data_IF_625039837255
#
_entry.id   IF_625039837255
#
_cell.length_a   1.000
_cell.length_b   1.000
_cell.length_c   1.000
_cell.angle_alpha   90.00
_cell.angle_beta   90.00
_cell.angle_gamma   90.00
#
_symmetry.space_group_name_H-M   'P 1'
#
loop_
_entity.id
_entity.type
_entity.pdbx_description
1 polymer ?
#
# COMPACT_ATOMS: atom_id res chain seq x y z
N UNK A 1 -12.90 21.67 19.65
CA UNK A 1 -12.10 21.58 18.46
C UNK A 1 -13.08 21.23 17.10
N UNK A 2 -12.26 21.69 15.59
CA UNK A 2 -12.79 21.15 14.61
C UNK A 2 -12.32 19.94 14.27
N UNK A 3 -13.12 19.00 13.69
CA UNK A 3 -13.16 17.55 12.88
C UNK A 3 -11.68 17.82 12.45
N UNK A 4 -10.98 18.50 11.90
CA UNK A 4 -10.13 18.44 10.96
C UNK A 4 -8.93 18.62 12.24
N UNK A 5 -8.91 19.44 13.08
CA UNK A 5 -7.98 19.69 14.18
C UNK A 5 -7.66 18.12 15.37
N UNK A 6 -9.35 17.64 15.24
CA UNK A 6 -8.97 16.66 15.89
C UNK A 6 -8.37 15.45 15.13
N UNK A 7 -8.64 15.34 13.50
CA UNK A 7 -7.52 14.20 13.19
C UNK A 7 -6.57 14.32 12.92
N UNK A 8 -6.21 15.89 12.52
CA UNK A 8 -4.65 16.40 12.59
C UNK A 8 -4.18 15.65 13.87
N UNK A 9 -4.57 16.06 15.04
CA UNK A 9 -4.47 15.71 16.44
C UNK A 9 -3.31 14.27 16.25
N UNK A 10 -5.01 13.32 15.99
CA UNK A 10 -4.97 12.00 16.33
C UNK A 10 -3.57 11.41 15.37
N UNK A 11 -3.47 12.12 14.34
CA UNK A 11 -2.39 11.55 13.35
C UNK A 11 -1.04 11.70 13.80
N UNK A 12 -0.75 12.36 14.75
CA UNK A 12 0.06 12.41 15.57
C UNK A 12 0.32 11.66 16.75
N UNK A 13 -1.00 10.94 17.46
CA UNK A 13 -0.72 9.99 17.94
C UNK A 13 0.47 8.60 17.80
N UNK A 14 1.47 8.27 18.78
CA UNK A 14 2.41 6.59 18.04
C UNK A 14 1.41 5.77 18.00
N UNK A 15 0.38 5.63 18.48
CA UNK A 15 -0.20 4.66 18.34
C UNK A 15 -1.29 4.07 17.16
N UNK A 16 -1.46 5.43 16.38
CA UNK A 16 -2.23 5.52 15.48
C UNK A 16 -1.94 5.78 14.08
N UNK A 17 -0.41 6.15 14.01
CA UNK A 17 0.39 5.89 12.92
C UNK A 17 0.42 5.15 12.20
N UNK A 18 0.46 3.92 13.01
CA UNK A 18 0.27 2.65 12.17
C UNK A 18 -0.96 2.77 11.43
N UNK A 19 -2.33 3.43 11.43
CA UNK A 19 -3.52 2.72 10.95
C UNK A 19 -3.53 4.18 9.42
N UNK A 20 -4.30 3.59 8.75
CA UNK A 20 -4.61 4.11 7.67
C UNK A 20 -5.42 5.62 8.03
N UNK A 21 -4.94 6.88 7.37
CA UNK A 21 -5.34 7.95 7.54
C UNK A 21 -7.23 7.96 7.27
N UNK A 22 -7.89 7.04 6.97
CA UNK A 22 -8.67 6.83 6.71
C UNK A 22 -9.61 6.30 8.25
N UNK A 23 -9.35 5.53 8.55
CA UNK A 23 -9.22 4.76 10.32
C UNK A 23 -9.42 6.22 10.90
N UNK A 24 -8.24 6.78 11.31
CA UNK A 24 -8.30 8.11 11.84
C UNK A 24 -8.82 9.15 11.42
N UNK A 25 -9.73 8.91 10.70
CA UNK A 25 -10.76 10.15 10.37
C UNK A 25 -12.59 9.11 11.04
N UNK A 26 -12.77 8.48 11.08
CA UNK A 26 -13.72 7.38 11.30
C UNK A 26 -13.22 7.02 13.07
N UNK A 27 -11.61 7.08 13.73
CA UNK A 27 -11.77 7.69 15.03
C UNK A 27 -12.09 9.10 15.19
N UNK A 28 -11.89 9.97 14.64
CA UNK A 28 -12.08 11.54 14.85
C UNK A 28 -13.54 11.62 14.58
N UNK A 29 -14.20 10.98 14.57
CA UNK A 29 -15.89 10.91 14.35
C UNK A 29 -16.40 10.17 15.29
N UNK A 30 -15.62 9.64 16.02
CA UNK A 30 -15.77 8.53 17.45
C UNK A 30 -15.31 8.81 18.83
N UNK A 31 -14.85 9.89 18.70
CA UNK A 31 -13.94 9.86 20.16
C UNK A 31 -14.63 11.00 20.43
N UNK A 32 -14.70 11.27 21.52
CA UNK A 32 -15.56 12.05 22.85
C UNK A 32 -14.62 12.87 23.74
N UNK A 33 -14.54 14.16 23.63
CA UNK A 33 -13.64 15.39 24.81
C UNK A 33 -14.29 14.78 25.89
N UNK A 34 -13.28 14.07 27.16
CA UNK A 34 -13.65 14.82 28.87
C UNK A 34 -12.57 15.54 29.10
N UNK A 35 -13.44 15.99 30.03
CA UNK A 35 -12.19 16.76 30.68
C UNK A 35 -12.50 16.65 32.55
N UNK A 36 -10.96 16.70 32.80
CA UNK A 36 -10.87 16.37 34.87
C UNK A 36 -10.05 17.17 35.19
N UNK A 37 -10.46 17.55 36.44
CA UNK A 37 -10.09 18.69 37.32
C UNK A 37 -8.64 18.22 38.56
N UNK A 38 -7.63 18.94 38.48
CA UNK A 38 -6.38 17.91 39.90
C UNK A 38 -6.96 16.93 40.37
N UNK A 39 -6.28 16.24 40.34
CA UNK A 39 -6.63 15.08 41.40
C UNK A 39 -7.65 13.94 41.02
N UNK A 40 -8.36 14.45 39.79
CA UNK A 40 -9.61 13.22 39.63
C UNK A 40 -8.53 12.02 38.97
N UNK A 41 -9.98 10.85 39.07
CA UNK A 41 -9.07 9.92 39.04
C UNK A 41 -9.74 9.70 37.32
N UNK A 42 -9.05 9.90 36.16
CA UNK A 42 -9.08 9.45 34.86
C UNK A 42 -9.54 7.67 34.49
N UNK A 43 -8.99 7.15 35.24
CA UNK A 43 -9.10 5.59 35.59
C UNK A 43 -8.37 4.88 36.97
N UNK A 44 -9.22 4.19 37.49
CA UNK A 44 -8.67 3.76 38.48
C UNK A 44 -8.91 2.14 38.43
N UNK A 45 -7.93 1.73 39.05
CA UNK A 45 -7.64 0.03 39.33
C UNK A 45 -8.58 -0.96 39.33
N UNK A 46 -8.78 -2.16 39.00
CA UNK A 46 -10.06 -2.59 38.83
C UNK A 46 -11.48 -2.00 38.05
N UNK A 47 -11.41 -1.33 37.62
CA UNK A 47 -13.01 -0.41 37.32
C UNK A 47 -12.41 -1.35 35.91
N UNK A 48 -13.87 -1.31 34.68
CA UNK A 48 -13.95 -1.94 33.48
C UNK A 48 -12.76 -0.52 32.42
N UNK A 49 -12.11 -1.42 31.43
CA UNK A 49 -11.69 -0.25 30.56
C UNK A 49 -12.84 -0.19 29.43
N UNK A 50 -13.69 1.38 29.54
CA UNK A 50 -14.93 1.58 29.07
C UNK A 50 -14.07 1.89 27.23
N UNK A 51 -12.60 2.30 27.18
CA UNK A 51 -12.42 2.13 25.73
C UNK A 51 -10.65 2.78 25.84
N UNK A 52 -10.16 3.53 25.13
CA UNK A 52 -9.01 3.97 24.35
C UNK A 52 -8.83 5.62 24.90
N UNK A 53 -8.30 6.00 25.66
CA UNK A 53 -7.90 7.39 26.46
C UNK A 53 -6.78 8.38 25.91
N UNK A 54 -6.73 9.09 25.44
CA UNK A 54 -5.24 9.79 24.63
C UNK A 54 -5.61 11.02 25.14
N UNK A 55 -4.27 11.91 25.74
CA UNK A 55 -4.70 13.10 26.24
C UNK A 55 -3.92 13.93 24.97
N UNK A 56 -5.26 14.96 25.72
CA UNK A 56 -5.15 16.26 24.75
C UNK A 56 -4.12 17.27 24.71
N UNK A 57 -4.70 17.61 26.49
CA UNK A 57 -4.06 18.52 27.27
C UNK A 57 -3.78 18.60 28.53
N UNK A 58 -3.00 18.53 29.13
CA UNK A 58 -2.51 18.94 30.97
C UNK A 58 -1.61 17.46 30.74
N UNK A 59 -1.27 16.84 32.28
CA UNK A 59 -0.76 15.63 32.49
C UNK A 59 -1.30 14.93 33.26
N UNK A 60 -1.09 13.78 33.33
CA UNK A 60 -1.71 12.50 34.36
C UNK A 60 -0.66 11.71 34.56
N UNK A 61 -0.82 11.19 35.71
CA UNK A 61 0.34 10.31 36.30
C UNK A 61 -0.34 9.10 36.59
N UNK A 62 0.72 8.30 35.80
CA UNK A 62 0.56 6.46 36.80
C UNK A 62 0.68 6.22 37.50
N UNK A 63 -0.05 5.76 38.72
CA UNK A 63 0.22 5.44 40.42
C UNK A 63 0.03 3.73 40.25
N UNK A 64 1.16 3.18 40.64
CA UNK A 64 1.28 1.89 40.54
C UNK A 64 0.58 1.14 42.10
N UNK A 65 0.02 -0.14 42.07
CA UNK A 65 -0.60 -0.92 42.76
C UNK A 65 0.18 -0.85 43.99
N UNK A 66 -0.69 -1.04 45.33
CA UNK A 66 -0.05 -0.28 46.73
C UNK A 66 0.71 -1.90 47.18
N UNK A 67 0.28 -2.70 46.86
CA UNK A 67 0.59 -4.42 46.74
C UNK A 67 1.61 -4.92 46.06
N UNK A 68 3.09 -4.41 45.62
CA UNK A 68 3.86 -4.81 44.97
C UNK A 68 5.11 -4.43 46.30
N UNK A 69 5.98 -5.13 46.46
CA UNK A 69 7.42 -4.33 47.40
C UNK A 69 8.05 -3.86 46.21
N UNK A 70 7.71 -3.17 45.17
CA UNK A 70 8.09 -2.34 44.36
C UNK A 70 7.83 -0.87 44.33
N UNK A 71 7.78 -0.28 45.92
CA UNK A 71 7.42 1.09 46.11
C UNK A 71 8.24 2.23 45.62
N UNK A 72 9.14 1.34 44.13
CA UNK A 72 9.92 2.37 44.09
C UNK A 72 10.09 2.70 42.24
N UNK A 73 9.08 2.16 41.49
CA UNK A 73 9.33 3.00 40.50
C UNK A 73 8.53 4.12 40.59
N UNK A 74 9.44 5.12 39.40
CA UNK A 74 9.09 6.41 39.48
C UNK A 74 7.38 6.56 39.07
N UNK A 75 6.90 7.67 39.50
CA UNK A 75 5.88 8.09 38.82
C UNK A 75 5.37 8.48 37.19
N UNK A 76 5.01 7.30 36.43
CA UNK A 76 4.97 7.94 34.98
C UNK A 76 4.07 9.09 34.67
N UNK A 77 4.41 10.12 34.43
CA UNK A 77 3.80 11.03 33.57
C UNK A 77 3.28 10.55 31.85
N UNK A 78 1.62 10.87 31.82
CA UNK A 78 1.32 10.75 30.67
C UNK A 78 0.76 12.43 30.32
N UNK A 79 1.93 12.68 29.15
CA UNK A 79 1.91 13.72 28.48
C UNK A 79 1.15 14.21 27.05
N UNK A 80 0.53 14.79 26.53
CA UNK A 80 -0.08 14.98 25.28
C UNK A 80 0.67 14.02 24.34
N UNK A 81 -0.67 13.57 23.68
CA UNK A 81 -0.04 12.40 22.60
C UNK A 81 0.02 11.09 23.50
N UNK A 82 0.38 10.99 25.00
CA UNK A 82 0.26 9.69 25.30
C UNK A 82 -1.12 9.09 25.12
N UNK A 83 -1.17 7.96 25.46
CA UNK A 83 -2.31 7.51 25.57
C UNK A 83 -2.50 6.13 26.83
N UNK A 84 -3.67 5.50 26.91
CA UNK A 84 -4.08 3.91 27.74
C UNK A 84 -5.14 3.35 27.78
N UNK A 85 -5.33 2.49 28.64
CA UNK A 85 -6.74 1.30 28.13
C UNK A 85 -6.67 0.87 26.62
N UNK A 86 -5.33 0.92 25.93
CA UNK A 86 -5.56 0.14 24.72
C UNK A 86 -4.24 -1.04 24.66
N UNK A 87 -4.63 -2.37 24.46
CA UNK A 87 -3.01 -3.21 24.32
C UNK A 87 -3.39 -4.33 25.54
N UNK A 88 -4.14 -4.01 26.47
CA UNK A 88 -4.10 -4.77 27.82
C UNK A 88 -5.20 -6.08 27.35
N UNK A 89 -4.29 -7.35 27.51
CA UNK A 89 -5.57 -8.44 27.65
C UNK A 89 -6.55 -8.69 28.81
N UNK A 90 -6.86 -7.28 29.41
CA UNK A 90 -7.55 -7.04 30.97
C UNK A 90 -8.33 -6.49 30.72
N UNK A 91 -9.93 -6.70 30.72
CA UNK A 91 -11.25 -6.15 30.95
C UNK A 91 -11.62 -4.82 31.80
N UNK A 92 -10.26 -4.96 33.19
CA UNK A 92 -9.84 -4.18 33.91
C UNK A 92 -9.08 -3.07 34.13
N UNK A 93 -8.94 -2.33 34.04
CA UNK A 93 -7.51 -1.11 34.69
C UNK A 93 -6.72 -1.66 35.45
N UNK A 94 -5.28 -1.98 35.41
CA UNK A 94 -4.40 -2.33 36.08
C UNK A 94 -3.51 -1.22 37.32
N UNK A 95 -4.07 -0.50 36.83
CA UNK A 95 -2.89 1.21 37.49
C UNK A 95 -4.39 2.30 37.56
N UNK A 96 -3.97 2.77 38.40
CA UNK A 96 -4.88 4.11 38.60
C UNK A 96 -4.04 5.36 38.18
N UNK A 97 -4.63 6.45 37.51
CA UNK A 97 -4.33 7.15 35.96
C UNK A 97 -4.87 8.36 37.06
N UNK A 98 -4.16 9.66 36.99
CA UNK A 98 -4.69 10.50 38.12
C UNK A 98 -4.15 11.38 37.23
N UNK A 99 -5.10 12.70 36.82
CA UNK A 99 -5.36 13.98 36.53
C UNK A 99 -4.28 14.43 37.49
N UNK A 100 -3.12 15.17 37.09
CA UNK A 100 -2.39 16.12 37.38
C UNK A 100 -2.34 17.64 37.84
N UNK A 101 -3.16 17.86 36.58
CA UNK A 101 -3.38 19.37 36.00
C UNK A 101 -4.82 19.20 35.83
N UNK A 102 -4.87 20.12 35.29
CA UNK A 102 -6.67 20.14 34.43
C UNK A 102 -6.37 19.57 33.29
N UNK A 103 -6.63 18.17 32.62
CA UNK A 103 -6.94 17.48 32.03
C UNK A 103 -7.85 16.88 30.64
N UNK A 104 -7.50 17.54 29.84
CA UNK A 104 -8.17 17.47 28.57
C UNK A 104 -7.90 15.36 27.74
N UNK A 105 -9.16 14.98 27.39
CA UNK A 105 -8.29 13.59 26.61
C UNK A 105 -9.59 13.49 25.82
N UNK A 106 -8.97 13.01 24.79
CA UNK A 106 -9.98 11.73 23.33
C UNK A 106 -9.94 10.54 24.02
N UNK A 107 -11.50 10.02 24.44
CA UNK A 107 -12.24 9.19 25.03
C UNK A 107 -12.58 8.36 23.26
N UNK A 108 -11.64 7.63 22.68
CA UNK A 108 -12.50 6.30 21.79
C UNK A 108 -13.20 5.27 22.62
N UNK A 109 -14.37 4.64 23.10
CA UNK A 109 -15.15 4.30 23.63
C UNK A 109 -14.58 2.38 23.06
N UNK A 110 -14.90 1.46 23.62
CA UNK A 110 -14.05 0.55 23.42
C UNK A 110 -14.99 -0.47 22.23
N UNK A 111 -16.74 -0.11 22.23
CA UNK A 111 -17.13 -0.34 20.73
C UNK A 111 -16.97 -0.21 19.56
N UNK A 112 -15.78 0.49 19.40
CA UNK A 112 -15.12 1.37 18.44
C UNK A 112 -13.74 0.95 18.13
N UNK A 113 -13.51 -0.32 18.95
CA UNK A 113 -12.05 -0.86 18.98
C UNK A 113 -11.23 -1.45 18.03
N UNK A 114 -12.37 -1.94 17.10
CA UNK A 114 -12.54 -2.55 16.02
C UNK A 114 -11.58 -1.64 14.42
N UNK A 115 -11.90 -0.25 15.09
CA UNK A 115 -11.08 0.58 13.96
C UNK A 115 -9.48 1.04 14.41
N UNK A 116 -9.26 0.19 15.81
CA UNK A 116 -7.88 0.12 16.14
C UNK A 116 -6.96 -1.08 15.54
N UNK A 117 -7.90 -2.13 14.91
CA UNK A 117 -7.98 -3.27 15.02
C UNK A 117 -8.35 -3.38 13.13
N UNK A 118 -7.92 -2.33 12.31
CA UNK A 118 -8.07 -2.14 10.68
C UNK A 118 -6.53 -3.21 10.33
N UNK A 119 -7.05 -4.52 9.07
CA UNK A 119 -5.56 -4.93 8.68
C UNK A 119 -5.48 -4.07 7.93
N UNK A 120 -3.95 -4.13 7.95
CA UNK A 120 -3.13 -2.98 7.07
C UNK A 120 -1.91 -3.70 6.67
N UNK A 121 -1.66 -3.60 5.61
CA UNK A 121 -0.53 -3.99 4.95
C UNK A 121 0.51 -3.43 5.74
N UNK A 122 0.58 -2.84 6.33
CA UNK A 122 1.84 -2.40 7.52
C UNK A 122 2.08 -2.83 8.84
N UNK A 123 1.39 -4.05 9.17
CA UNK A 123 1.41 -4.69 10.69
C UNK A 123 1.85 -5.79 10.03
N UNK A 124 3.20 -5.76 10.16
CA UNK A 124 4.18 -7.15 10.48
C UNK A 124 3.61 -8.18 11.11
N UNK A 125 2.52 -8.59 12.00
CA UNK A 125 2.33 -9.48 12.89
C UNK A 125 1.17 -10.05 12.38
N UNK A 126 0.49 -9.92 10.97
CA UNK A 126 -0.19 -10.61 10.24
C UNK A 126 -0.32 -11.66 9.37
N UNK A 127 -0.14 -12.86 9.36
CA UNK A 127 -0.04 -14.26 8.32
C UNK A 127 -0.54 -13.55 6.71
N UNK A 128 0.57 -13.21 6.08
CA UNK A 128 0.71 -12.99 4.66
C UNK A 128 -0.31 -13.81 3.67
N UNK A 129 -0.95 -15.24 3.97
CA UNK A 129 -1.54 -15.75 3.66
C UNK A 129 -3.02 -15.76 3.42
N UNK A 130 -3.30 -14.69 4.13
CA UNK A 130 -4.73 -14.50 4.59
C UNK A 130 -5.33 -13.22 3.03
N UNK A 131 -3.98 -12.50 2.45
CA UNK A 131 -4.55 -11.55 1.68
C UNK A 131 -4.40 -11.92 0.52
N UNK A 132 -4.60 -11.21 -0.16
CA UNK A 132 -4.71 -11.21 -1.74
C UNK A 132 -3.02 -11.16 -2.34
N UNK A 133 -2.91 -11.64 -3.26
CA UNK A 133 -1.46 -11.87 -4.04
C UNK A 133 -0.74 -10.45 -4.38
N UNK A 134 -1.65 -9.00 -4.57
CA UNK A 134 -1.19 -8.04 -4.65
C UNK A 134 -0.10 -7.74 -3.33
N UNK A 135 -1.29 -7.67 -2.19
CA UNK A 135 -1.41 -6.98 -0.86
C UNK A 135 0.23 -8.50 -0.44
N UNK A 136 0.40 -9.48 -0.89
CA UNK A 136 1.71 -10.38 -0.60
C UNK A 136 2.95 -9.63 -1.27
N UNK A 137 2.59 -9.08 -2.55
CA UNK A 137 4.00 -8.69 -3.33
C UNK A 137 4.35 -7.57 -2.39
N UNK A 138 3.28 -6.34 -1.98
CA UNK A 138 3.73 -5.30 -1.10
C UNK A 138 3.93 -5.33 -0.11
N UNK A 139 4.11 -6.98 0.57
CA UNK A 139 4.52 -6.67 2.04
C UNK A 139 5.86 -6.89 1.85
N UNK A 140 6.32 -6.09 2.74
CA UNK A 140 7.68 -5.69 3.26
C UNK A 140 8.36 -5.91 4.58
N UNK A 141 9.01 -6.40 4.32
CA UNK A 141 9.98 -6.97 6.46
C UNK A 141 10.72 -5.92 6.66
N UNK A 142 10.33 -5.02 7.85
CA UNK A 142 10.67 -4.08 8.40
C UNK A 142 12.41 -4.82 8.92
N UNK A 143 13.83 -4.12 8.13
CA UNK A 143 14.64 -4.63 9.23
C UNK A 143 14.83 -3.18 9.98
N UNK A 144 15.14 -2.05 9.57
CA UNK A 144 15.12 -0.98 10.56
C UNK A 144 14.01 0.51 10.19
N UNK A 145 14.49 1.43 11.06
CA UNK A 145 13.53 2.42 10.87
C UNK A 145 13.04 2.85 9.78
N UNK A 146 14.64 2.67 8.33
CA UNK A 146 14.10 3.21 7.39
C UNK A 146 14.65 2.35 6.37
N UNK A 147 14.64 1.26 6.55
CA UNK A 147 15.54 0.04 5.51
C UNK A 147 14.19 -1.30 5.84
N UNK A 148 13.94 -1.62 4.49
CA UNK A 148 12.96 -2.54 4.17
C UNK A 148 13.45 -3.88 3.47
N UNK A 149 13.05 -4.95 3.51
CA UNK A 149 13.39 -6.44 2.65
C UNK A 149 11.70 -6.64 1.67
N UNK A 150 12.56 -7.06 0.53
CA UNK A 150 10.97 -6.81 -0.52
C UNK A 150 11.17 -8.33 -1.28
N UNK A 151 10.71 -9.39 -1.72
CA UNK A 151 10.98 -10.52 -2.43
C UNK A 151 9.99 -10.34 -4.16
N UNK A 152 10.55 -11.11 -4.10
CA UNK A 152 9.51 -11.20 -5.80
C UNK A 152 9.13 -12.83 -5.41
N UNK A 153 7.63 -13.08 -5.85
CA UNK A 153 7.00 -14.21 -4.84
C UNK A 153 7.46 -14.91 -6.44
N UNK A 154 7.47 -16.50 -5.83
CA UNK A 154 6.95 -17.59 -6.95
C UNK A 154 5.89 -17.83 -7.53
N UNK A 155 4.60 -17.15 -7.24
CA UNK A 155 3.71 -17.01 -7.84
C UNK A 155 3.29 -15.76 -8.09
N UNK A 156 4.13 -14.86 -8.00
CA UNK A 156 4.02 -13.60 -9.12
C UNK A 156 4.30 -13.92 -10.59
N UNK A 157 3.94 -13.58 -11.52
CA UNK A 157 4.29 -13.00 -12.99
C UNK A 157 6.01 -13.24 -13.07
N UNK A 158 6.18 -14.54 -13.59
CA UNK A 158 7.93 -14.24 -13.46
C UNK A 158 8.48 -13.89 -15.21
N UNK A 159 9.31 -12.81 -14.94
CA UNK A 159 10.10 -12.07 -16.06
C UNK A 159 11.74 -12.90 -16.06
N UNK A 160 12.62 -12.18 -16.90
CA UNK A 160 14.22 -12.48 -16.80
C UNK A 160 14.57 -11.69 -15.95
N UNK A 161 14.12 -10.50 -15.41
CA UNK A 161 14.70 -9.52 -14.62
C UNK A 161 12.96 -8.98 -13.51
N UNK A 162 13.38 -8.66 -12.36
CA UNK A 162 12.42 -8.10 -11.47
C UNK A 162 11.74 -7.17 -12.36
N UNK A 163 10.15 -7.49 -12.21
CA UNK A 163 9.39 -6.85 -12.51
C UNK A 163 9.78 -5.11 -12.58
N UNK A 164 9.15 -4.33 -13.40
CA UNK A 164 9.35 -2.55 -13.20
C UNK A 164 8.42 -2.33 -12.01
N UNK A 165 7.14 -2.39 -12.31
CA UNK A 165 5.94 -2.50 -11.68
C UNK A 165 5.91 -2.76 -9.90
N UNK A 166 6.46 -3.46 -10.31
CA UNK A 166 7.13 -4.31 -8.74
C UNK A 166 7.77 -3.48 -7.80
N UNK A 167 9.07 -3.33 -8.72
CA UNK A 167 10.33 -1.73 -8.24
C UNK A 167 9.42 -0.59 -7.50
N UNK A 168 8.96 -0.24 -8.50
CA UNK A 168 7.93 0.58 -8.16
C UNK A 168 6.99 0.93 -7.20
N UNK A 169 6.18 -0.45 -7.06
CA UNK A 169 5.49 -0.30 -6.08
C UNK A 169 5.51 -0.90 -4.76
N UNK A 170 6.95 -1.75 -4.29
CA UNK A 170 7.22 -1.89 -3.22
C UNK A 170 8.60 -0.41 -2.72
N UNK A 171 8.84 0.15 -3.76
CA UNK A 171 9.55 1.18 -3.34
C UNK A 171 8.70 2.13 -2.47
N UNK A 172 7.23 2.43 -3.12
CA UNK A 172 6.73 3.42 -3.14
C UNK A 172 5.82 2.79 -1.34
N UNK A 173 5.68 1.47 -1.69
CA UNK A 173 5.09 0.89 -0.01
C UNK A 173 6.27 0.87 1.01
N UNK A 174 7.82 0.85 0.76
CA UNK A 174 8.46 1.74 2.11
C UNK A 174 8.66 2.69 1.91
N UNK A 175 8.28 3.66 1.04
CA UNK A 175 8.52 5.29 1.65
C UNK A 175 7.07 5.50 2.42
N UNK A 176 5.64 5.22 1.92
CA UNK A 176 4.67 5.18 2.73
C UNK A 176 4.57 4.72 4.06
N UNK A 177 5.24 3.60 4.05
CA UNK A 177 5.78 3.52 5.90
C UNK A 177 6.69 4.49 6.62
N UNK A 178 7.16 5.26 6.01
CA UNK A 178 8.43 6.52 6.83
C UNK A 178 7.60 7.41 7.10
N UNK A 179 6.04 8.11 6.73
CA UNK A 179 5.32 8.99 6.03
C UNK A 179 4.25 9.11 7.10
N UNK A 180 3.73 10.01 7.63
CA UNK A 180 2.62 10.78 8.73
C UNK A 180 1.14 10.19 7.83
N UNK A 181 0.56 8.88 8.21
CA UNK A 181 -0.49 8.19 7.70
C UNK A 181 -1.33 9.12 7.36
N UNK A 182 -1.33 10.37 7.20
CA UNK A 182 -2.08 11.48 6.85
C UNK A 182 -1.85 11.80 5.20
N UNK A 183 -0.14 11.72 5.27
CA UNK A 183 0.00 12.13 3.94
C UNK A 183 -0.03 11.27 2.64
N UNK A 184 -0.56 11.70 1.79
CA UNK A 184 -0.75 9.98 0.45
C UNK A 184 -0.23 10.92 -0.66
N UNK A 185 0.72 10.03 -1.50
CA UNK A 185 1.57 9.80 -2.40
C UNK A 185 0.73 10.80 -3.48
N UNK A 186 1.14 11.59 -4.37
CA UNK A 186 0.55 13.02 -5.28
C UNK A 186 1.20 12.42 -6.47
N UNK A 187 2.83 12.33 -6.03
CA UNK A 187 3.52 12.05 -7.36
C UNK A 187 4.77 11.36 -7.50
N UNK A 188 5.28 10.59 -8.15
CA UNK A 188 6.74 9.79 -7.96
C UNK A 188 7.45 10.32 -9.43
N UNK A 189 8.38 10.00 -9.21
CA UNK A 189 9.77 9.79 -10.49
C UNK A 189 10.44 8.35 -9.98
N UNK A 190 10.69 7.48 -10.92
CA UNK A 190 11.27 6.54 -11.17
C UNK A 190 12.68 6.62 -11.95
N UNK A 191 13.83 6.17 -12.08
CA UNK A 191 14.51 5.73 -12.71
C UNK A 191 15.15 3.98 -11.88
N UNK A 192 15.26 2.95 -13.14
CA UNK A 192 16.05 1.81 -13.10
C UNK A 192 17.31 2.18 -14.01
N UNK A 193 18.04 1.88 -13.42
CA UNK A 193 19.36 1.44 -13.55
C UNK A 193 20.66 0.38 -14.01
N UNK A 194 19.93 -0.16 -13.04
CA UNK A 194 20.18 -2.19 -13.26
C UNK A 194 19.23 -3.12 -13.51
N UNK A 195 19.28 -4.02 -14.35
CA UNK A 195 17.98 -5.11 -13.79
C UNK A 195 18.38 -5.96 -12.57
N UNK A 196 17.32 -6.46 -11.90
CA UNK A 196 16.84 -7.36 -10.92
C UNK A 196 17.39 -8.50 -11.08
N UNK A 197 17.65 -8.94 -10.22
CA UNK A 197 17.64 -10.95 -9.93
C UNK A 197 15.93 -11.15 -9.02
N UNK A 198 15.94 -11.88 -9.70
CA UNK A 198 14.07 -12.50 -8.83
C UNK A 198 14.28 -13.25 -8.25
N UNK A 199 15.94 -13.91 -7.71
CA UNK A 199 15.75 -15.08 -6.77
C UNK A 199 17.11 -14.08 -5.63
N UNK A 200 16.63 -12.60 -5.21
CA UNK A 200 16.89 -12.33 -4.55
C UNK A 200 16.16 -11.22 -3.94
N UNK A 201 16.21 -11.24 -2.89
CA UNK A 201 15.81 -9.87 -1.88
C UNK A 201 16.68 -8.69 -2.10
N UNK A 202 15.33 -7.89 -2.41
CA UNK A 202 15.62 -6.43 -2.28
C UNK A 202 15.63 -5.44 -1.61
N UNK A 203 16.66 -4.64 -0.95
CA UNK A 203 16.92 -4.21 0.15
C UNK A 203 16.08 -2.45 -0.16
N UNK A 204 15.03 -1.83 -0.04
CA UNK A 204 14.74 -1.10 0.20
C UNK A 204 15.33 0.36 1.50
N UNK A 205 16.31 1.37 1.03
CA UNK A 205 16.77 2.17 1.66
C UNK A 205 16.42 3.23 1.42
N UNK A 206 15.28 3.70 2.68
CA UNK A 206 14.61 5.01 2.25
C UNK A 206 15.41 6.36 2.92
N UNK A 207 15.46 7.63 2.40
CA UNK A 207 15.69 8.79 2.61
C UNK A 207 14.88 10.07 2.75
N UNK A 208 14.85 10.51 4.09
CA UNK A 208 13.97 11.38 4.44
C UNK A 208 14.66 12.95 3.94
N UNK A 209 13.83 13.14 2.38
CA UNK A 209 14.40 14.31 2.21
C UNK A 209 13.91 15.72 2.42
N UNK A 210 12.83 15.83 3.08
CA UNK A 210 11.98 16.58 4.07
C UNK A 210 10.47 16.28 4.70
N UNK A 211 10.42 16.57 5.77
CA UNK A 211 9.25 16.60 6.21
C UNK A 211 8.69 17.63 6.74
N UNK A 212 7.57 18.59 5.79
CA UNK A 212 7.14 20.06 6.00
C UNK A 212 5.74 19.70 6.53
N UNK A 213 4.74 20.48 7.11
CA UNK A 213 3.47 20.26 7.88
C UNK A 213 2.24 19.86 6.77
N UNK A 214 2.38 20.61 5.32
CA UNK A 214 1.65 19.85 4.49
C UNK A 214 2.13 18.65 3.51
N UNK A 215 3.34 18.94 2.89
CA UNK A 215 4.16 17.98 2.17
C UNK A 215 5.35 17.33 2.72
N UNK A 216 5.54 15.83 2.52
CA UNK A 216 6.72 15.25 2.89
C UNK A 216 7.38 14.84 1.47
N UNK A 217 8.69 14.19 1.12
CA UNK A 217 9.44 13.86 0.23
C UNK A 217 10.51 12.50 0.94
N UNK A 218 10.55 11.78 0.02
CA UNK A 218 11.37 10.41 0.22
C UNK A 218 11.73 10.43 -1.40
N UNK A 219 13.16 9.63 -0.79
CA UNK A 219 13.85 9.19 -2.15
C UNK A 219 14.29 7.76 -1.30
N UNK A 220 14.29 6.85 -2.16
CA UNK A 220 14.12 5.34 -2.10
C UNK A 220 15.30 5.13 -3.07
N UNK A 221 16.11 4.11 -2.50
CA UNK A 221 17.57 3.06 -3.42
C UNK A 221 16.48 1.80 -3.14
N UNK A 222 16.53 1.09 -4.05
CA UNK A 222 16.25 -0.78 -4.35
C UNK A 222 17.82 -1.00 -4.66
N UNK A 223 18.77 -2.07 -3.94
CA UNK A 223 19.47 -2.87 -3.77
C UNK A 223 19.65 -4.09 -3.64
N UNK A 224 20.31 -4.96 -4.63
CA UNK A 224 20.88 -6.24 -4.91
C UNK A 224 22.41 -6.50 -4.72
N UNK A 225 23.07 -6.97 -4.17
CA UNK A 225 24.58 -7.43 -3.93
C UNK A 225 25.23 -5.58 -3.63
N UNK A 226 24.72 -4.89 -2.82
CA UNK A 226 25.36 -3.84 -2.54
C UNK A 226 25.15 -2.92 -3.41
N UNK A 227 24.71 -3.47 -4.78
CA UNK A 227 24.32 -2.20 -6.44
C UNK A 227 23.27 -1.72 -6.02
N UNK A 228 23.11 0.00 -6.28
CA UNK A 228 21.88 0.45 -6.44
C UNK A 228 21.12 -0.11 -7.91
N UNK A 229 19.87 -1.13 -8.07
CA UNK A 229 19.39 -1.20 -9.31
C UNK A 229 18.13 0.30 -9.74
N UNK A 230 17.60 0.21 -8.90
CA UNK A 230 16.59 1.18 -8.87
C UNK A 230 16.56 2.69 -8.38
N UNK A 231 16.16 3.67 -7.77
CA UNK A 231 15.89 4.53 -7.95
C UNK A 231 14.46 5.67 -8.02
N UNK A 232 14.00 5.52 -6.99
CA UNK A 232 12.25 6.75 -6.34
C UNK A 232 12.73 7.80 -5.96
N UNK A 233 12.43 9.20 -5.86
CA UNK A 233 11.73 10.41 -5.44
C UNK A 233 10.35 10.30 -5.47
N UNK A 234 9.19 10.22 -4.33
CA UNK A 234 8.43 10.76 -4.53
C UNK A 234 7.78 11.66 -3.23
N UNK A 235 7.04 12.29 -3.43
CA UNK A 235 6.08 13.24 -2.56
C UNK A 235 4.86 12.88 -1.99
N UNK A 236 4.71 13.27 -0.74
CA UNK A 236 2.82 13.16 -0.16
C UNK A 236 2.80 14.31 0.33
N UNK A 237 1.20 14.34 0.17
CA UNK A 237 0.40 16.03 0.71
C UNK A 237 -0.35 15.37 1.52
N UNK A 238 -0.74 16.04 2.43
CA UNK A 238 -1.84 15.96 3.65
C UNK A 238 -3.15 16.22 2.44
N UNK A 239 -4.37 15.77 2.67
CA UNK A 239 -5.33 15.85 1.76
C UNK A 239 -6.34 17.23 2.02
N UNK A 240 -6.28 18.27 1.32
CA UNK A 240 -6.26 19.79 1.04
C UNK A 240 -8.25 19.95 0.07
N UNK A 241 -8.88 20.18 0.75
CA UNK A 241 -10.04 20.67 -0.65
C UNK A 241 -8.96 22.23 -1.36
N UNK A 242 -9.54 22.03 -2.57
CA UNK A 242 -8.35 22.90 -3.72
C UNK A 242 -9.43 23.06 -4.58
N UNK A 243 -9.36 23.55 -5.94
CA UNK A 243 -9.82 23.69 -7.17
C UNK A 243 -9.79 22.30 -8.07
N UNK A 244 -10.93 22.00 -8.26
CA UNK A 244 -11.09 21.03 -9.30
C UNK A 244 -11.37 20.95 -10.43
N UNK A 245 -10.78 20.74 -11.49
CA UNK A 245 -11.18 20.10 -12.92
C UNK A 245 -9.92 19.05 -13.71
N UNK A 246 -10.49 18.87 -14.37
CA UNK A 246 -9.79 17.54 -15.07
C UNK A 246 -10.01 17.92 -17.09
N UNK A 247 -8.82 17.78 -17.48
CA UNK A 247 -8.72 18.39 -19.31
C UNK A 247 -8.90 17.08 -19.70
N UNK A 248 -8.73 15.74 -19.29
CA UNK A 248 -8.67 14.29 -19.91
C UNK A 248 -10.25 14.12 -19.72
N UNK A 249 -11.12 13.38 -20.78
CA UNK A 249 -12.78 13.33 -21.03
C UNK A 249 -12.03 11.78 -21.07
N UNK A 250 -12.95 11.03 -20.10
CA UNK A 250 -13.05 9.06 -19.96
C UNK A 250 -13.71 9.15 -21.12
N UNK A 251 -12.61 8.35 -22.52
CA UNK A 251 -12.71 8.10 -23.69
C UNK A 251 -14.01 6.73 -23.65
N UNK A 252 -14.72 7.04 -24.79
CA UNK A 252 -16.21 6.00 -25.07
C UNK A 252 -15.67 4.64 -25.17
N UNK A 253 -15.52 3.62 -24.68
CA UNK A 253 -14.79 2.62 -24.89
C UNK A 253 -15.73 1.47 -23.91
N UNK A 254 -16.42 0.13 -24.52
CA UNK A 254 -16.81 -0.97 -24.16
C UNK A 254 -16.83 -0.91 -22.70
N UNK A 255 -17.71 -1.25 -21.47
CA UNK A 255 -17.40 -1.60 -19.97
C UNK A 255 -16.93 -2.72 -20.08
N UNK A 256 -16.13 -3.17 -18.58
CA UNK A 256 -15.23 -4.24 -18.35
C UNK A 256 -16.29 -5.90 -18.71
N UNK A 257 -17.67 -5.50 -18.47
CA UNK A 257 -18.31 -6.49 -18.58
C UNK A 257 -18.61 -7.03 -19.64
N UNK A 258 -18.14 -6.37 -21.06
CA UNK A 258 -18.80 -6.71 -22.25
C UNK A 258 -17.34 -7.64 -22.94
N UNK A 259 -16.17 -7.14 -22.29
CA UNK A 259 -14.86 -7.83 -22.60
C UNK A 259 -14.45 -9.05 -22.12
N UNK A 260 -13.22 -9.59 -22.73
CA UNK A 260 -12.61 -10.52 -22.05
C UNK A 260 -11.39 -11.16 -20.96
N UNK A 261 -11.38 -10.98 -20.27
CA UNK A 261 -9.93 -11.14 -19.41
C UNK A 261 -8.66 -12.25 -20.37
N UNK A 262 -7.54 -12.27 -19.70
CA UNK A 262 -6.87 -13.07 -20.41
C UNK A 262 -7.15 -14.14 -20.11
N UNK A 263 -7.56 -14.88 -19.48
CA UNK A 263 -7.97 -16.39 -19.01
C UNK A 263 -8.74 -16.86 -20.16
N UNK A 264 -9.80 -15.96 -20.63
CA UNK A 264 -10.81 -16.48 -21.37
C UNK A 264 -10.28 -15.88 -22.39
N UNK A 265 -9.68 -15.21 -22.95
CA UNK A 265 -8.33 -14.85 -24.35
C UNK A 265 -7.96 -16.05 -24.99
N UNK A 266 -7.13 -16.83 -23.51
CA UNK A 266 -6.08 -18.08 -23.75
C UNK A 266 -7.00 -19.00 -23.57
N UNK A 267 -8.15 -19.31 -23.67
CA UNK A 267 -9.01 -20.53 -23.65
C UNK A 267 -9.20 -20.69 -24.92
N UNK A 268 -9.98 -19.47 -24.98
CA UNK A 268 -10.34 -19.58 -26.40
C UNK A 268 -9.52 -19.81 -28.08
N UNK A 269 -8.70 -19.22 -27.41
CA UNK A 269 -6.68 -19.63 -28.32
C UNK A 269 -6.45 -20.77 -28.32
N UNK A 270 -6.87 -21.95 -27.48
CA UNK A 270 -6.31 -23.25 -27.30
C UNK A 270 -7.13 -24.02 -27.69
N UNK A 271 -8.64 -23.31 -28.49
CA UNK A 271 -9.64 -24.28 -29.11
C UNK A 271 -9.62 -24.07 -30.07
N UNK A 272 -9.54 -22.62 -30.62
CA UNK A 272 -9.72 -22.35 -32.13
C UNK A 272 -8.64 -22.68 -32.97
N UNK A 273 -9.29 -23.60 -34.26
CA UNK A 273 -8.78 -24.51 -35.00
C UNK A 273 -7.92 -23.55 -35.92
N UNK A 274 -8.06 -21.95 -35.59
CA UNK A 274 -7.34 -21.46 -36.87
C UNK A 274 -6.09 -21.55 -36.11
N UNK A 275 -5.83 -21.76 -35.05
CA UNK A 275 -3.95 -21.84 -34.58
C UNK A 275 -3.49 -23.58 -34.84
N UNK A 276 -2.25 -23.24 -35.36
CA UNK A 276 -1.47 -24.23 -35.20
C UNK A 276 -2.04 -25.35 -34.11
N UNK A 277 -1.77 -27.18 -34.41
CA UNK A 277 -1.82 -27.96 -33.05
C UNK A 277 -0.09 -27.41 -32.74
N UNK A 278 0.47 -27.35 -32.58
CA UNK A 278 1.87 -27.34 -32.07
C UNK A 278 1.66 -25.78 -31.14
N UNK A 279 0.81 -24.96 -31.09
CA UNK A 279 1.01 -23.70 -30.46
C UNK A 279 0.04 -23.86 -30.19
N UNK A 280 -1.11 -24.72 -29.98
CA UNK A 280 -2.44 -25.26 -28.67
C UNK A 280 -1.45 -25.89 -27.53
N UNK A 281 -0.73 -27.27 -28.02
CA UNK A 281 -0.53 -28.08 -27.28
C UNK A 281 0.56 -27.50 -26.24
N UNK A 282 1.68 -26.14 -27.08
CA UNK A 282 2.33 -25.76 -26.03
C UNK A 282 2.41 -24.89 -25.16
N UNK A 283 1.28 -24.34 -25.89
CA UNK A 283 0.06 -23.10 -24.90
C UNK A 283 -0.65 -23.69 -23.59
N UNK A 284 -1.59 -24.85 -23.67
CA UNK A 284 -1.75 -25.99 -22.89
C UNK A 284 -0.58 -26.45 -21.92
N UNK A 285 0.60 -26.98 -22.29
CA UNK A 285 1.83 -27.18 -21.52
C UNK A 285 2.39 -26.58 -20.26
N UNK A 286 2.06 -24.97 -20.71
CA UNK A 286 2.92 -24.00 -19.84
C UNK A 286 1.83 -23.79 -18.97
N UNK A 287 1.93 -23.92 -17.52
CA UNK A 287 1.42 -22.98 -16.17
C UNK A 287 0.97 -21.79 -16.50
N UNK A 288 -0.10 -21.89 -16.52
CA UNK A 288 -1.45 -20.73 -16.56
C UNK A 288 -0.75 -19.75 -14.95
N UNK A 289 0.13 -18.36 -14.68
CA UNK A 289 -0.14 -17.92 -13.54
C UNK A 289 -0.98 -17.05 -13.31
N UNK A 290 -1.90 -17.02 -13.13
CA UNK A 290 -2.60 -15.47 -12.89
C UNK A 290 -2.06 -14.18 -12.82
N UNK A 291 -1.87 -13.23 -12.81
CA UNK A 291 -1.57 -12.11 -12.63
C UNK A 291 -2.45 -11.54 -11.59
N UNK A 292 -1.46 -10.72 -10.54
CA UNK A 292 -2.04 -10.17 -9.37
C UNK A 292 -2.96 -8.67 -10.11
N UNK A 293 -3.15 -8.44 -11.18
CA UNK A 293 -4.06 -7.43 -12.12
C UNK A 293 -4.94 -8.16 -13.33
N UNK A 294 -5.87 -8.37 -12.75
CA UNK A 294 -6.66 -8.76 -14.48
C UNK A 294 -6.95 -7.32 -15.27
N UNK A 295 -6.68 -8.11 -16.30
CA UNK A 295 -6.57 -6.77 -17.91
C UNK A 295 -7.88 -7.22 -18.91
N UNK A 296 -8.29 -6.44 -19.02
CA UNK A 296 -9.40 -6.41 -20.29
C UNK A 296 -9.01 -5.61 -21.07
N UNK A 297 -8.80 -6.06 -22.51
CA UNK A 297 -8.66 -4.95 -23.35
C UNK A 297 -9.63 -4.35 -24.55
N UNK A 298 -9.83 -3.50 -24.92
CA UNK A 298 -11.19 -2.51 -25.95
C UNK A 298 -10.64 -2.22 -27.31
N UNK A 299 -9.60 -3.18 -27.48
CA UNK A 299 -9.29 -2.95 -29.02
C UNK A 299 -9.20 -4.00 -29.60
N UNK A 300 -9.94 -3.76 -30.83
CA UNK A 300 -9.81 -5.17 -32.19
C UNK A 300 -8.46 -5.17 -32.56
N UNK A 301 -8.78 -6.09 -33.61
CA UNK A 301 -7.26 -6.15 -34.22
C UNK A 301 -6.71 -5.68 -35.22
N UNK A 302 -7.84 -5.01 -35.77
CA UNK A 302 -7.56 -3.29 -36.36
C UNK A 302 -6.95 -2.20 -35.90
N UNK A 303 -7.09 -1.96 -34.81
CA UNK A 303 -6.07 -1.43 -33.72
C UNK A 303 -5.07 -1.50 -33.48
N UNK A 304 -4.39 -2.51 -33.72
CA UNK A 304 -3.24 -2.72 -33.19
C UNK A 304 -1.90 -2.06 -33.75
N UNK A 305 -2.21 -0.84 -34.35
CA UNK A 305 -1.01 -0.42 -35.02
C UNK A 305 -0.72 1.04 -34.75
N UNK A 306 -1.76 1.24 -33.79
CA UNK A 306 -2.26 2.86 -33.45
C UNK A 306 -0.81 3.29 -32.06
N UNK A 307 -0.02 3.85 -32.05
CA UNK A 307 0.61 4.53 -30.86
C UNK A 307 -0.74 4.69 -29.67
N UNK A 308 -1.29 3.67 -29.10
CA UNK A 308 -2.84 3.98 -28.36
C UNK A 308 -3.21 2.60 -27.61
N UNK A 309 -3.53 2.59 -26.80
CA UNK A 309 -4.30 1.49 -25.94
C UNK A 309 -5.00 1.87 -25.34
N UNK A 310 -6.32 1.44 -24.95
CA UNK A 310 -6.86 1.11 -23.97
C UNK A 310 -7.77 -0.06 -23.35
N UNK A 311 -7.49 -0.57 -22.28
CA UNK A 311 -7.62 -1.34 -21.31
C UNK A 311 -8.19 -0.93 -19.88
N UNK A 312 -9.33 -1.83 -19.56
CA UNK A 312 -9.75 -1.99 -18.57
C UNK A 312 -8.42 -2.85 -17.42
N UNK A 313 -8.11 -2.58 -15.78
CA UNK A 313 -7.49 -3.12 -14.94
C UNK A 313 -8.03 -3.55 -13.87
N UNK A 314 -8.08 -4.44 -13.26
CA UNK A 314 -8.51 -4.34 -11.71
C UNK A 314 -8.12 -5.37 -10.70
N UNK A 315 -7.68 -5.08 -9.78
CA UNK A 315 -6.59 -5.80 -8.68
C UNK A 315 -7.35 -7.28 -8.67
N UNK A 316 -6.73 -8.25 -8.03
CA UNK A 316 -7.30 -9.69 -7.97
C UNK A 316 -7.70 -10.20 -6.91
N UNK A 317 -8.74 -10.48 -6.37
CA UNK A 317 -9.24 -10.50 -4.48
C UNK A 317 -9.14 -9.61 -4.19
N UNK A 318 -9.68 -9.55 -2.59
CA UNK A 318 -10.27 -8.15 -2.13
C UNK A 318 -9.10 -7.81 -1.42
N UNK A 319 -8.85 -6.31 -1.80
CA UNK A 319 -7.58 -5.58 -1.22
C UNK A 319 -8.32 -5.06 0.47
N UNK A 320 -7.09 -4.86 1.58
CA UNK A 320 -7.63 -3.98 2.70
C UNK A 320 -8.10 -2.40 2.04
N UNK A 321 -8.87 -1.96 3.32
CA UNK A 321 -9.49 -0.43 2.88
C UNK A 321 -8.38 0.56 3.29
N UNK A 322 -7.42 0.68 2.35
CA UNK A 322 -6.30 1.27 2.69
C UNK A 322 -5.81 2.57 1.56
N UNK A 323 -5.95 3.46 1.43
CA UNK A 323 -5.48 4.46 0.54
C UNK A 323 -3.95 4.58 -0.03
N UNK A 324 -3.53 4.22 0.97
CA UNK A 324 -1.75 4.13 0.07
C UNK A 324 -1.99 2.70 0.06
N UNK A 325 -2.09 1.45 0.22
CA UNK A 325 -2.15 0.44 -0.75
C UNK A 325 -2.88 0.61 -1.99
N UNK A 326 -4.01 1.23 -1.99
CA UNK A 326 -4.63 1.41 -3.29
C UNK A 326 -3.55 2.09 -4.67
N UNK A 327 -2.81 3.08 -4.27
CA UNK A 327 -1.97 3.83 -4.57
C UNK A 327 -0.82 2.73 -4.78
N UNK A 328 -0.20 2.17 -4.56
CA UNK A 328 0.88 1.10 -4.69
C UNK A 328 0.22 0.15 -5.65
N UNK A 329 -1.00 -0.18 -5.82
CA UNK A 329 -1.46 -1.17 -6.68
C UNK A 329 -1.39 -0.43 -7.98
N UNK A 330 -2.29 0.95 -8.11
CA UNK A 330 -2.36 1.77 -9.58
C UNK A 330 -0.54 2.03 -9.85
N UNK A 331 0.60 2.02 -9.08
CA UNK A 331 1.83 2.31 -9.31
C UNK A 331 2.28 0.69 -9.70
N UNK A 332 1.82 0.04 -9.38
CA UNK A 332 2.45 -1.23 -9.68
C UNK A 332 1.74 -1.70 -11.08
N UNK A 333 0.23 -1.30 -11.65
CA UNK A 333 -0.27 -1.25 -12.88
C UNK A 333 0.07 -0.72 -13.94
N UNK A 334 0.80 0.70 -13.38
CA UNK A 334 1.46 1.87 -14.51
C UNK A 334 2.54 1.26 -15.34
N UNK A 335 3.31 -0.06 -14.98
CA UNK A 335 4.12 -0.14 -15.71
C UNK A 335 4.15 -1.32 -16.48
N UNK A 336 2.46 -1.75 -16.67
CA UNK A 336 2.27 -2.72 -16.99
C UNK A 336 2.43 -3.31 -18.60
N UNK A 337 1.70 -1.90 -19.68
CA UNK A 337 1.72 -1.93 -20.58
C UNK A 337 2.42 -1.20 -21.38
N UNK A 338 2.87 -0.18 -20.79
CA UNK A 338 3.42 1.10 -20.86
C UNK A 338 3.81 0.98 -22.53
N UNK A 339 5.52 0.77 -22.06
CA UNK A 339 6.57 0.49 -23.08
C UNK A 339 5.84 -0.33 -24.11
N UNK A 340 5.00 -1.26 -24.11
CA UNK A 340 4.78 -2.02 -25.23
C UNK A 340 3.46 -1.08 -25.76
N UNK A 341 3.22 0.03 -25.62
CA UNK A 341 2.44 0.81 -26.75
C UNK A 341 3.03 1.49 -27.73
N UNK A 342 4.48 1.85 -27.14
CA UNK A 342 4.87 2.61 -28.39
C UNK A 342 5.76 1.46 -29.24
N UNK A 343 5.62 0.61 -29.34
CA UNK A 343 6.04 -0.53 -30.51
C UNK A 343 4.97 -0.83 -31.25
N UNK A 344 3.55 -0.41 -30.88
CA UNK A 344 2.27 -0.54 -32.11
C UNK A 344 2.58 -0.45 -33.46
N UNK A 345 2.78 0.63 -33.65
CA UNK A 345 3.80 1.27 -34.97
C UNK A 345 4.47 0.67 -35.57
N UNK A 346 5.22 -0.03 -34.91
CA UNK A 346 6.58 -0.48 -35.48
C UNK A 346 6.20 -2.04 -35.85
N UNK A 347 4.94 -2.68 -35.46
CA UNK A 347 5.02 -3.93 -35.61
C UNK A 347 4.94 -4.28 -37.19
N UNK A 348 5.43 -4.65 -37.68
CA UNK A 348 5.30 -5.25 -38.91
C UNK A 348 4.24 -6.24 -39.56
N UNK A 349 3.26 -5.73 -40.65
CA UNK A 349 1.84 -6.01 -40.68
C UNK A 349 2.64 -8.04 -40.96
N UNK A 350 1.58 -8.74 -40.79
CA UNK A 350 1.69 -9.70 -41.08
C UNK A 350 1.59 -9.86 -42.63
N UNK A 351 2.23 -11.20 -43.11
CA UNK A 351 1.84 -11.41 -44.61
C UNK A 351 0.38 -12.12 -44.37
N UNK A 352 0.03 -12.63 -45.41
CA UNK A 352 -1.07 -13.27 -45.40
C UNK A 352 -0.91 -14.97 -45.28
N UNK A 353 -0.01 -15.26 -45.54
CA UNK A 353 0.44 -16.85 -45.64
C UNK A 353 1.77 -17.05 -44.31
N UNK A 354 1.56 -15.78 -44.03
CA UNK A 354 2.72 -16.59 -42.47
C UNK A 354 1.52 -16.53 -41.30
N UNK A 355 1.40 -18.10 -41.06
CA UNK A 355 0.48 -18.62 -39.78
C UNK A 355 1.11 -17.70 -38.12
N UNK A 356 0.78 -16.59 -38.29
CA UNK A 356 1.15 -15.04 -37.15
C UNK A 356 0.79 -16.33 -35.39
N UNK A 357 1.98 -16.50 -35.11
CA UNK A 357 2.40 -16.72 -33.45
C UNK A 357 2.58 -15.33 -33.51
N UNK A 358 1.42 -14.79 -32.30
CA UNK A 358 2.07 -13.32 -31.82
C UNK A 358 1.74 -12.14 -32.40
N UNK A 359 0.53 -12.35 -32.98
CA UNK A 359 -0.27 -10.86 -32.70
C UNK A 359 -1.26 -10.78 -32.12
N UNK A 360 -1.36 -11.54 -30.79
CA UNK A 360 -1.99 -11.28 -29.31
C UNK A 360 -0.88 -10.51 -28.62
N UNK A 361 -1.73 -9.73 -27.10
CA UNK A 361 -1.41 -9.17 -26.16
C UNK A 361 -0.49 -10.47 -25.33
N UNK A 362 0.80 -11.53 -25.80
CA UNK A 362 1.49 -12.35 -25.03
C UNK A 362 2.16 -11.11 -24.60
N UNK A 363 1.73 -9.90 -23.96
CA UNK A 363 2.43 -8.28 -23.38
C UNK A 363 3.45 -9.07 -22.26
N UNK A 364 4.46 -9.99 -22.34
CA UNK A 364 5.31 -9.67 -21.08
C UNK A 364 6.27 -11.27 -21.58
N UNK A 365 5.83 -11.72 -22.80
CA UNK A 365 7.01 -12.86 -23.27
C UNK A 365 7.98 -12.90 -24.67
N UNK A 366 7.29 -11.41 -25.05
CA UNK A 366 8.30 -11.08 -25.91
C UNK A 366 9.25 -9.78 -25.59
N UNK A 367 10.60 -10.00 -25.54
CA UNK A 367 12.10 -9.56 -25.43
C UNK A 367 11.99 -8.69 -25.05
N UNK A 368 12.78 -7.96 -23.70
CA UNK A 368 13.78 -6.97 -24.05
C UNK A 368 15.23 -8.05 -23.94
N UNK A 369 15.64 -7.84 -25.98
CA UNK A 369 16.85 -8.17 -26.14
C UNK A 369 17.44 -6.30 -26.04
N UNK A 370 17.79 -6.25 -24.83
CA UNK A 370 18.80 -5.20 -24.61
C UNK A 370 19.41 -5.21 -26.27
N UNK A 371 19.20 -3.77 -26.84
CA UNK A 371 20.29 -3.20 -28.05
C UNK A 371 21.41 -2.98 -27.33
N UNK A 372 22.81 -3.36 -27.20
CA UNK A 372 23.63 -2.97 -26.61
C UNK A 372 24.16 -2.25 -28.20
N UNK A 373 23.32 -0.55 -27.69
CA UNK A 373 24.51 0.54 -28.20
C UNK A 373 25.50 0.50 -27.65
N UNK A 374 26.71 0.72 -28.12
CA UNK A 374 28.19 0.85 -27.84
C UNK A 374 28.45 2.19 -27.48
#
# INVERSE_FOLDING_TARGET
MDREQVTEFLGQVPLLQCLPGSSIRRIAEAVQVKHYEPGDYVAREGEPVDGLCIILDGQAEVSAPANTEEANRPDYVLNKYDYFGYGTNSSVHQVNVIAVTKLSCFVLPSQYGHLLQTKTIWNAEETPESHSLMEQILHLEKLEVDIFRGFTLPEAPTFNQVFGGQLIAQALAAASKTVDCLKLVHSLHAIFLIAGDNNMPIIYQVHRERDGTSFATRKVEAKQKGLVMFTLIVSFQKEELGFEHQAAIMPDVPPPEQLLNMEEIRERRLTDPRFPMQYRNSAAKKKFVPWPIEMRFCQDSKSQHEPSLHYWFRARGKLSDDPALHRCVVAYASDLLYSGVSLNPHRKRAHPHTVVGDSSPDVCSTGKESSSCR
#
